data_IF_134634764732
#
_entry.id   IF_134634764732
#
_cell.length_a   1.000
_cell.length_b   1.000
_cell.length_c   1.000
_cell.angle_alpha   90.00
_cell.angle_beta   90.00
_cell.angle_gamma   90.00
#
_symmetry.space_group_name_H-M   'P 1'
#
loop_
_entity.id
_entity.type
_entity.pdbx_description
1 polymer ?
#
# COMPACT_ATOMS: atom_id res chain seq x y z
N UNK A 1 -17.49 -6.00 -4.11
CA UNK A 1 -17.00 -6.82 -2.74
C UNK A 1 -16.79 -5.72 -2.34
N UNK A 2 -17.80 -6.07 -1.30
CA UNK A 2 -18.03 -5.19 0.40
C UNK A 2 -17.06 -5.00 1.22
N UNK A 3 -16.79 -4.24 2.61
CA UNK A 3 -16.05 -4.60 3.25
C UNK A 3 -15.87 -5.98 4.21
N UNK A 4 -17.68 -5.95 4.16
CA UNK A 4 -17.74 -7.68 5.07
C UNK A 4 -17.92 -8.36 3.80
N UNK A 5 -17.66 -8.70 3.05
CA UNK A 5 -16.94 -9.76 2.03
C UNK A 5 -15.69 -10.28 1.92
N UNK A 6 -15.37 -8.68 2.10
CA UNK A 6 -13.52 -9.17 2.64
C UNK A 6 -13.52 -9.31 3.51
N UNK A 7 -13.82 -9.52 4.53
CA UNK A 7 -13.47 -9.35 6.04
C UNK A 7 -13.44 -10.90 5.72
N UNK A 8 -15.02 -11.68 5.71
CA UNK A 8 -15.46 -12.53 5.69
C UNK A 8 -14.49 -13.60 4.83
N UNK A 9 -13.64 -13.55 3.09
CA UNK A 9 -13.17 -13.81 2.60
C UNK A 9 -11.48 -14.26 3.76
N UNK A 10 -10.96 -12.85 4.19
CA UNK A 10 -9.83 -12.76 4.86
C UNK A 10 -9.84 -14.10 5.75
N UNK A 11 -11.45 -13.93 6.83
CA UNK A 11 -11.31 -14.80 7.99
C UNK A 11 -11.12 -16.41 7.17
N UNK A 12 -12.15 -16.35 6.46
CA UNK A 12 -11.87 -18.14 6.03
C UNK A 12 -10.85 -18.51 5.10
N UNK A 13 -9.63 -17.67 4.50
CA UNK A 13 -8.51 -17.44 4.00
C UNK A 13 -7.36 -18.37 5.36
N UNK A 14 -7.74 -17.11 6.34
CA UNK A 14 -6.86 -17.22 7.46
C UNK A 14 -7.05 -18.85 8.09
N UNK A 15 -8.26 -19.26 8.34
CA UNK A 15 -8.79 -20.56 8.96
C UNK A 15 -8.15 -21.66 7.94
N UNK A 16 -8.04 -21.30 6.66
CA UNK A 16 -7.80 -22.53 5.85
C UNK A 16 -6.15 -22.88 5.86
N UNK A 17 -5.37 -21.34 5.89
CA UNK A 17 -3.76 -21.66 6.14
C UNK A 17 -3.99 -22.30 7.10
N UNK A 18 -3.94 -22.03 8.70
CA UNK A 18 -3.91 -22.63 10.06
C UNK A 18 -4.42 -23.86 10.00
N UNK A 19 -5.02 -24.30 9.13
CA UNK A 19 -5.42 -25.83 8.93
C UNK A 19 -3.84 -26.73 9.00
N UNK A 20 -4.25 -27.97 9.85
CA UNK A 20 -2.80 -28.72 9.98
C UNK A 20 -1.45 -27.83 10.25
N UNK A 21 -1.71 -27.22 10.64
CA UNK A 21 -0.29 -26.23 10.65
C UNK A 21 0.20 -26.17 12.58
N UNK A 22 1.04 -26.08 12.86
CA UNK A 22 1.95 -25.79 14.05
C UNK A 22 1.46 -24.28 14.25
N UNK A 23 1.91 -23.63 15.55
CA UNK A 23 1.79 -22.64 15.82
C UNK A 23 3.15 -21.49 15.54
N UNK A 24 4.19 -22.23 15.65
CA UNK A 24 5.15 -21.66 15.25
C UNK A 24 4.92 -21.35 13.54
N UNK A 25 4.33 -21.98 12.80
CA UNK A 25 4.27 -22.06 11.62
C UNK A 25 3.39 -20.66 11.25
N UNK A 26 1.98 -20.99 11.98
CA UNK A 26 0.72 -19.53 12.06
C UNK A 26 1.53 -18.21 12.85
N UNK A 27 2.38 -18.38 13.02
CA UNK A 27 3.59 -17.35 13.31
C UNK A 27 4.29 -16.54 12.32
N UNK A 28 4.44 -17.39 12.03
CA UNK A 28 5.90 -17.05 10.62
C UNK A 28 5.12 -16.36 9.87
N UNK A 29 3.85 -17.55 9.25
CA UNK A 29 3.23 -17.08 8.20
C UNK A 29 2.04 -15.53 8.60
N UNK A 30 1.84 -15.68 9.61
CA UNK A 30 1.15 -14.30 9.86
C UNK A 30 2.51 -13.08 9.95
N UNK A 31 3.79 -13.08 10.80
CA UNK A 31 4.59 -11.77 10.43
C UNK A 31 4.68 -11.83 8.48
N UNK A 32 4.82 -12.82 7.96
CA UNK A 32 5.27 -12.22 6.56
C UNK A 32 4.29 -11.77 6.16
N UNK A 33 2.73 -11.42 6.15
CA UNK A 33 1.68 -11.58 5.59
C UNK A 33 1.38 -10.14 6.01
N UNK A 34 2.08 -9.69 7.32
CA UNK A 34 2.01 -8.35 8.28
C UNK A 34 3.16 -7.43 7.76
N UNK A 35 4.36 -7.66 6.98
CA UNK A 35 5.11 -7.39 6.61
C UNK A 35 5.08 -7.30 5.07
N UNK A 36 4.05 -8.43 4.32
CA UNK A 36 3.76 -7.89 2.93
C UNK A 36 2.91 -6.54 3.19
N UNK A 37 1.75 -6.29 4.06
CA UNK A 37 0.88 -5.38 3.92
C UNK A 37 1.78 -4.24 4.22
N UNK A 38 2.43 -4.10 5.23
CA UNK A 38 3.39 -2.71 5.43
C UNK A 38 4.09 -2.46 4.06
N UNK A 39 4.69 -3.52 3.16
CA UNK A 39 5.17 -2.65 2.56
C UNK A 39 4.60 -1.98 1.02
N UNK A 40 3.50 -3.01 1.23
CA UNK A 40 2.50 -2.42 0.12
C UNK A 40 1.88 -1.08 0.68
N UNK A 41 1.72 -0.97 1.52
CA UNK A 41 1.18 0.25 2.16
C UNK A 41 2.33 1.38 2.30
N UNK A 42 3.40 1.18 2.58
CA UNK A 42 4.41 2.00 2.05
C UNK A 42 4.67 2.48 0.58
N UNK A 43 4.90 1.63 -0.33
CA UNK A 43 4.42 1.99 -1.99
C UNK A 43 3.32 2.63 -2.47
N UNK A 44 2.09 2.38 -1.98
CA UNK A 44 0.64 3.13 -1.99
C UNK A 44 1.06 4.56 -1.46
N UNK A 45 1.53 4.97 -0.34
CA UNK A 45 2.02 5.81 0.01
C UNK A 45 3.00 7.02 -0.87
N UNK A 46 3.82 6.25 -0.96
CA UNK A 46 5.15 6.89 -1.87
C UNK A 46 4.31 7.31 -3.08
N UNK A 47 3.57 6.68 -4.09
CA UNK A 47 3.12 6.59 -5.15
C UNK A 47 2.08 7.74 -5.11
N UNK A 48 1.66 7.91 -4.10
CA UNK A 48 0.75 9.48 -3.55
C UNK A 48 1.28 10.70 -3.33
N UNK A 49 2.68 10.59 -2.83
CA UNK A 49 3.46 11.57 -2.47
C UNK A 49 4.33 12.29 -3.96
N UNK A 50 4.86 10.62 -4.99
CA UNK A 50 5.08 11.05 -5.89
C UNK A 50 4.38 11.43 -7.18
N UNK A 51 3.42 11.54 -7.17
CA UNK A 51 2.25 12.15 -8.43
C UNK A 51 2.90 13.18 -8.44
N UNK A 52 3.76 13.52 -10.14
CA UNK A 52 3.74 14.84 -10.03
C UNK A 52 2.75 15.97 -10.11
N UNK A 53 2.73 16.70 -9.44
CA UNK A 53 1.92 17.75 -9.24
C UNK A 53 1.82 18.66 -10.38
N UNK A 54 0.28 18.33 -11.23
CA UNK A 54 -0.18 18.57 -12.67
C UNK A 54 0.80 19.76 -12.32
N UNK A 55 1.68 20.00 -13.23
CA UNK A 55 2.10 21.70 -13.35
C UNK A 55 0.90 22.78 -13.59
N UNK A 56 1.06 23.44 -12.53
CA UNK A 56 0.39 24.92 -12.78
C UNK A 56 1.27 25.51 -13.76
N UNK A 57 0.95 25.64 -14.78
CA UNK A 57 1.59 26.43 -15.71
C UNK A 57 2.24 27.91 -15.13
N UNK A 58 2.78 28.70 -14.68
CA UNK A 58 3.20 29.59 -14.21
C UNK A 58 4.72 29.55 -14.40
N UNK A 59 5.32 29.90 -15.80
CA UNK A 59 6.73 30.18 -16.06
C UNK A 59 6.62 31.17 -15.47
N UNK A 60 8.12 31.57 -14.57
CA UNK A 60 8.40 32.56 -13.59
C UNK A 60 8.44 33.52 -14.68
N UNK A 61 8.40 34.82 -14.36
CA UNK A 61 8.26 35.97 -15.68
C UNK A 61 10.03 36.26 -15.93
N UNK A 62 9.81 36.47 -16.92
CA UNK A 62 11.48 36.42 -17.35
C UNK A 62 11.58 38.09 -16.62
N UNK A 63 12.49 38.75 -16.35
CA UNK A 63 12.50 39.79 -16.25
C UNK A 63 13.31 40.51 -17.79
N UNK A 64 12.96 41.88 -18.04
CA UNK A 64 12.98 42.54 -19.47
C UNK A 64 14.99 42.19 -19.20
N UNK A 65 15.33 42.13 -20.38
CA UNK A 65 17.34 42.01 -20.45
C UNK A 65 17.06 43.92 -21.41
N UNK A 66 17.53 44.80 -19.99
CA UNK A 66 17.94 45.83 -20.54
C UNK A 66 18.73 45.59 -21.62
N UNK A 67 18.79 46.24 -22.54
CA UNK A 67 20.24 46.42 -23.88
C UNK A 67 20.53 47.48 -23.60
#
# INVERSE_FOLDING_TARGET
MSPEELAALATSLAIAIAKDKTTDEIDLIAILLAQIGTTLGTISLQRERLKPKSESGTTPPVPPIIL
#
